data_IF_563966082543
#
_entry.id   IF_563966082543
#
_cell.length_a   1.000
_cell.length_b   1.000
_cell.length_c   1.000
_cell.angle_alpha   90.00
_cell.angle_beta   90.00
_cell.angle_gamma   90.00
#
_symmetry.space_group_name_H-M   'P 1'
#
loop_
_entity.id
_entity.type
_entity.pdbx_description
1 polymer ?
#
# COMPACT_ATOMS: atom_id res chain seq x y z
N UNK A 1 -7.39 -46.95 -47.07
CA UNK A 1 -8.67 -46.97 -47.97
C UNK A 1 -9.09 -47.97 -48.73
N UNK A 2 -10.41 -48.87 -48.68
CA UNK A 2 -10.74 -49.69 -49.38
C UNK A 2 -11.14 -48.32 -50.69
N UNK A 3 -10.93 -47.91 -51.90
CA UNK A 3 -11.73 -46.60 -52.88
C UNK A 3 -12.50 -47.95 -53.51
N UNK A 4 -13.69 -47.55 -53.26
CA UNK A 4 -14.92 -48.77 -53.96
C UNK A 4 -14.24 -48.58 -55.06
N UNK A 5 -13.75 -49.54 -56.10
CA UNK A 5 -13.11 -49.35 -57.06
C UNK A 5 -14.19 -49.77 -58.32
N UNK A 6 -14.78 -48.18 -58.88
CA UNK A 6 -15.69 -48.70 -60.15
C UNK A 6 -14.91 -49.16 -61.07
N UNK A 7 -15.48 -50.68 -61.44
CA UNK A 7 -14.79 -51.60 -62.75
C UNK A 7 -15.50 -50.97 -64.17
N UNK A 8 -14.73 -50.01 -64.39
CA UNK A 8 -15.19 -49.77 -66.27
C UNK A 8 -15.28 -50.83 -67.10
N UNK A 9 -14.80 -51.46 -67.15
CA UNK A 9 -15.07 -52.80 -67.71
C UNK A 9 -16.12 -53.48 -67.61
N UNK A 10 -16.82 -54.13 -66.44
CA UNK A 10 -17.95 -54.50 -66.03
C UNK A 10 -18.88 -53.22 -66.12
N UNK A 11 -18.90 -52.12 -66.39
CA UNK A 11 -19.94 -51.58 -66.68
C UNK A 11 -19.79 -51.15 -67.93
N UNK A 12 -19.01 -50.97 -68.64
CA UNK A 12 -19.09 -50.94 -69.81
C UNK A 12 -19.67 -52.53 -70.88
N UNK A 13 -19.20 -53.44 -70.25
CA UNK A 13 -19.79 -54.42 -70.52
C UNK A 13 -21.42 -54.47 -70.22
N UNK A 14 -21.62 -53.69 -69.30
CA UNK A 14 -23.76 -54.26 -68.69
C UNK A 14 -24.18 -53.16 -70.02
N UNK A 15 -23.37 -52.05 -70.51
CA UNK A 15 -24.08 -50.88 -71.13
C UNK A 15 -24.24 -51.58 -72.98
N UNK A 16 -23.16 -52.47 -73.04
CA UNK A 16 -23.30 -53.39 -73.99
C UNK A 16 -24.84 -54.35 -74.23
N UNK A 17 -24.71 -55.25 -73.16
CA UNK A 17 -25.56 -56.29 -73.11
C UNK A 17 -27.06 -55.65 -73.28
N UNK A 18 -27.08 -54.02 -72.88
CA UNK A 18 -28.20 -53.48 -72.80
C UNK A 18 -28.96 -52.97 -74.16
N UNK A 19 -27.74 -53.09 -74.87
CA UNK A 19 -27.80 -52.39 -76.39
C UNK A 19 -26.79 -51.02 -76.79
N UNK A 20 -26.55 -50.98 -75.76
CA UNK A 20 -25.73 -49.70 -76.45
C UNK A 20 -24.22 -49.89 -77.30
N UNK A 21 -24.14 -49.13 -78.41
CA UNK A 21 -22.86 -50.00 -79.34
C UNK A 21 -21.75 -49.87 -78.42
N UNK A 22 -19.90 -50.65 -78.81
CA UNK A 22 -19.69 -50.89 -78.44
C UNK A 22 -18.41 -49.28 -77.86
N UNK A 23 -18.70 -48.49 -78.63
CA UNK A 23 -17.72 -47.15 -78.69
C UNK A 23 -18.07 -46.49 -78.01
N UNK A 24 -19.19 -46.29 -77.98
CA UNK A 24 -20.17 -45.48 -76.86
C UNK A 24 -20.41 -46.04 -75.29
N UNK A 25 -20.72 -47.43 -75.31
CA UNK A 25 -20.27 -47.85 -73.84
C UNK A 25 -19.10 -47.91 -73.30
N UNK A 26 -18.08 -48.01 -74.10
CA UNK A 26 -16.43 -47.80 -73.60
C UNK A 26 -16.53 -46.31 -73.16
N UNK A 27 -16.94 -45.14 -74.37
CA UNK A 27 -16.32 -43.86 -73.95
C UNK A 27 -17.59 -43.17 -72.66
N UNK A 28 -18.65 -44.08 -72.42
CA UNK A 28 -19.54 -43.68 -71.32
C UNK A 28 -18.86 -44.16 -69.88
N UNK A 29 -18.49 -45.25 -70.21
CA UNK A 29 -17.66 -45.98 -68.84
C UNK A 29 -16.64 -45.18 -68.34
N UNK A 30 -15.87 -44.61 -69.05
CA UNK A 30 -14.41 -44.01 -69.11
C UNK A 30 -14.98 -42.45 -68.74
N UNK A 31 -15.74 -41.91 -69.26
CA UNK A 31 -16.53 -40.47 -68.64
C UNK A 31 -16.93 -40.72 -67.57
N UNK A 32 -17.64 -41.86 -66.73
CA UNK A 32 -17.77 -41.61 -65.48
C UNK A 32 -17.24 -42.00 -64.11
N UNK A 33 -16.40 -43.06 -64.95
CA UNK A 33 -15.24 -43.48 -64.26
C UNK A 33 -14.17 -42.23 -63.74
N UNK A 34 -13.90 -41.48 -64.70
CA UNK A 34 -13.31 -39.96 -64.87
C UNK A 34 -14.13 -38.78 -63.30
N UNK A 35 -15.17 -38.49 -63.93
CA UNK A 35 -16.28 -37.94 -63.09
C UNK A 35 -15.90 -38.59 -61.58
N UNK A 36 -16.09 -40.08 -60.89
CA UNK A 36 -16.27 -40.36 -60.10
C UNK A 36 -14.75 -40.69 -59.24
N UNK A 37 -13.53 -40.45 -60.38
CA UNK A 37 -12.08 -40.38 -59.74
C UNK A 37 -11.92 -38.62 -59.17
N UNK A 38 -12.85 -37.92 -60.05
CA UNK A 38 -12.61 -36.33 -59.57
C UNK A 38 -13.30 -36.08 -57.91
N UNK A 39 -14.53 -37.02 -58.26
CA UNK A 39 -15.36 -36.52 -56.54
C UNK A 39 -14.55 -37.19 -55.52
N UNK A 40 -13.72 -38.28 -56.13
CA UNK A 40 -13.39 -38.98 -54.56
C UNK A 40 -12.02 -38.31 -54.52
N UNK A 41 -11.18 -37.52 -54.93
CA UNK A 41 -10.10 -36.82 -54.49
C UNK A 41 -10.24 -36.05 -53.27
N UNK A 42 -11.35 -35.24 -53.47
CA UNK A 42 -11.28 -33.99 -52.70
C UNK A 42 -11.78 -34.50 -51.17
N UNK A 43 -12.32 -35.89 -50.79
CA UNK A 43 -13.13 -36.35 -50.16
C UNK A 43 -12.34 -36.57 -48.70
N UNK A 44 -12.58 -36.22 -47.54
CA UNK A 44 -11.91 -36.40 -46.23
C UNK A 44 -12.16 -37.80 -45.97
N UNK A 45 -10.91 -38.51 -45.25
CA UNK A 45 -11.04 -39.96 -45.37
C UNK A 45 -10.76 -40.68 -43.73
N UNK A 46 -11.27 -41.56 -43.69
CA UNK A 46 -10.97 -41.92 -42.16
C UNK A 46 -9.35 -41.95 -41.86
N UNK A 47 -8.61 -42.03 -42.53
CA UNK A 47 -6.84 -41.70 -42.21
C UNK A 47 -7.05 -40.03 -41.73
N UNK A 48 -7.49 -39.19 -42.31
CA UNK A 48 -7.58 -38.04 -41.78
C UNK A 48 -7.96 -37.36 -41.01
N UNK A 49 -9.61 -38.26 -40.83
CA UNK A 49 -10.25 -37.88 -39.63
C UNK A 49 -9.38 -38.39 -38.38
N UNK A 50 -8.81 -39.89 -38.38
CA UNK A 50 -7.98 -40.09 -37.01
C UNK A 50 -6.52 -39.44 -37.20
N UNK A 51 -6.33 -38.71 -37.87
CA UNK A 51 -5.19 -37.59 -37.73
C UNK A 51 -5.31 -36.68 -37.14
N UNK A 52 -6.30 -36.21 -37.81
CA UNK A 52 -7.20 -34.80 -37.04
C UNK A 52 -7.70 -35.07 -35.63
N UNK A 53 -8.12 -36.11 -35.43
CA UNK A 53 -8.38 -36.67 -33.85
C UNK A 53 -7.23 -36.89 -33.20
N UNK A 54 -6.38 -37.32 -33.57
CA UNK A 54 -5.07 -37.73 -32.85
C UNK A 54 -4.14 -36.39 -32.23
N UNK A 55 -4.31 -35.20 -33.42
CA UNK A 55 -4.00 -33.89 -32.77
C UNK A 55 -4.31 -33.49 -32.13
N UNK A 56 -5.73 -33.41 -32.19
CA UNK A 56 -6.34 -32.67 -31.44
C UNK A 56 -6.49 -33.14 -29.69
N UNK A 57 -6.52 -34.94 -29.80
CA UNK A 57 -6.27 -35.40 -28.65
C UNK A 57 -4.98 -34.98 -28.15
N UNK A 58 -3.82 -34.66 -28.46
CA UNK A 58 -2.85 -34.41 -28.27
C UNK A 58 -2.96 -32.68 -27.82
N UNK A 59 -3.25 -31.64 -28.24
CA UNK A 59 -3.31 -30.35 -27.96
C UNK A 59 -4.21 -30.38 -26.77
N UNK A 60 -5.56 -30.60 -26.67
CA UNK A 60 -6.15 -31.52 -25.22
C UNK A 60 -5.48 -31.51 -24.05
N UNK A 61 -4.18 -32.91 -24.06
CA UNK A 61 -3.92 -32.98 -23.33
C UNK A 61 -2.60 -31.84 -23.07
N UNK A 62 -1.99 -31.36 -23.67
CA UNK A 62 -0.62 -30.51 -23.76
C UNK A 62 -1.69 -28.90 -23.11
N UNK A 63 -2.35 -28.62 -23.32
CA UNK A 63 -3.06 -27.61 -22.60
C UNK A 63 -3.61 -27.66 -21.20
N UNK A 64 -3.94 -28.86 -21.44
CA UNK A 64 -4.46 -29.37 -19.81
C UNK A 64 -3.21 -29.61 -19.16
N UNK A 65 -2.41 -29.73 -19.24
CA UNK A 65 -1.34 -30.01 -18.52
C UNK A 65 -0.70 -28.34 -18.55
N UNK A 66 -0.42 -27.84 -19.29
CA UNK A 66 -0.12 -25.75 -18.94
C UNK A 66 -1.08 -25.35 -17.85
N UNK A 67 -2.34 -25.61 -18.15
CA UNK A 67 -3.64 -25.11 -17.21
C UNK A 67 -3.32 -25.97 -15.61
N UNK A 68 -3.06 -26.65 -15.49
CA UNK A 68 -2.12 -27.64 -14.43
C UNK A 68 -0.95 -26.97 -13.66
N UNK A 69 -0.15 -26.62 -14.76
CA UNK A 69 0.99 -25.87 -14.22
C UNK A 69 0.77 -24.73 -13.63
N UNK A 70 0.08 -23.70 -14.87
CA UNK A 70 -0.53 -22.43 -14.26
C UNK A 70 -1.49 -22.37 -13.17
N UNK A 71 -2.13 -23.39 -12.86
CA UNK A 71 -2.44 -23.53 -11.85
C UNK A 71 -1.94 -23.87 -10.32
N UNK A 72 -0.74 -24.48 -10.66
CA UNK A 72 0.69 -25.04 -9.53
C UNK A 72 1.21 -23.67 -8.95
N UNK A 73 1.66 -22.82 -10.28
CA UNK A 73 2.42 -22.01 -10.55
C UNK A 73 1.48 -20.22 -9.16
N UNK A 74 0.49 -20.03 -9.92
CA UNK A 74 -0.43 -19.21 -9.45
C UNK A 74 -0.43 -19.14 -7.71
N UNK A 75 -0.94 -20.84 -7.26
CA UNK A 75 -1.24 -21.09 -6.36
C UNK A 75 0.41 -20.85 -5.42
N UNK A 76 1.35 -21.56 -5.59
CA UNK A 76 2.50 -21.28 -5.37
C UNK A 76 2.96 -19.24 -5.06
N UNK A 77 2.48 -18.72 -6.05
CA UNK A 77 2.89 -17.07 -6.04
C UNK A 77 1.89 -16.53 -4.90
N UNK A 78 0.28 -17.13 -4.44
CA UNK A 78 -0.60 -16.23 -3.82
C UNK A 78 -0.08 -16.76 -2.13
N UNK A 79 0.06 -17.91 -2.71
CA UNK A 79 1.53 -18.59 -0.92
C UNK A 79 1.71 -17.62 -0.52
N UNK A 80 3.21 -17.54 -1.02
CA UNK A 80 4.17 -16.35 -1.27
C UNK A 80 3.59 -14.91 -0.97
N UNK A 81 2.99 -14.51 -1.48
CA UNK A 81 2.63 -13.00 -1.56
C UNK A 81 1.93 -13.12 0.39
N UNK A 82 1.39 -13.52 0.49
CA UNK A 82 0.46 -14.17 1.60
C UNK A 82 1.07 -14.31 2.60
N UNK A 83 2.34 -14.94 2.53
CA UNK A 83 3.74 -15.17 3.78
C UNK A 83 4.51 -13.75 4.03
N UNK A 84 4.60 -13.32 2.68
CA UNK A 84 5.13 -11.75 3.12
C UNK A 84 4.39 -10.88 3.79
N UNK A 85 3.35 -10.88 2.68
CA UNK A 85 2.47 -9.80 3.45
C UNK A 85 2.23 -9.75 5.00
N UNK A 86 2.02 -11.31 5.87
CA UNK A 86 2.12 -11.57 6.60
C UNK A 86 3.48 -10.90 7.41
N UNK A 87 4.41 -10.86 7.11
CA UNK A 87 5.55 -10.51 7.51
C UNK A 87 6.04 -9.04 7.97
N UNK A 88 5.21 -8.51 6.67
CA UNK A 88 5.21 -7.07 6.75
C UNK A 88 4.60 -6.54 8.03
N UNK A 89 3.11 -7.04 7.99
CA UNK A 89 2.53 -6.61 8.98
C UNK A 89 2.69 -6.89 10.37
N UNK A 90 3.76 -8.09 11.10
CA UNK A 90 4.43 -8.11 12.12
C UNK A 90 5.71 -7.10 12.09
N UNK A 91 6.31 -6.46 11.09
CA UNK A 91 7.31 -5.60 11.40
C UNK A 91 6.58 -4.45 11.59
N UNK A 92 5.49 -3.76 10.86
CA UNK A 92 4.41 -2.73 11.18
C UNK A 92 4.01 -2.67 12.26
N UNK A 93 3.89 -3.90 12.72
CA UNK A 93 3.72 -4.04 14.11
C UNK A 93 4.96 -3.68 15.26
N UNK A 94 5.90 -4.23 15.18
CA UNK A 94 6.49 -3.83 16.07
C UNK A 94 7.42 -2.32 15.77
N UNK A 95 7.48 -1.77 14.65
CA UNK A 95 7.63 -0.64 14.66
C UNK A 95 6.61 0.52 14.89
N UNK A 96 5.42 0.25 15.29
CA UNK A 96 4.49 0.89 16.09
C UNK A 96 4.42 0.64 17.01
N UNK A 97 4.89 -0.51 17.88
CA UNK A 97 5.06 -0.34 19.15
C UNK A 97 6.25 0.19 19.82
N UNK A 98 7.62 0.24 18.90
CA UNK A 98 9.08 1.03 19.60
C UNK A 98 8.58 2.16 19.00
N UNK A 99 8.02 2.78 18.21
CA UNK A 99 7.66 4.28 18.23
C UNK A 99 6.30 4.68 19.11
N UNK A 100 5.64 4.06 19.71
CA UNK A 100 4.60 4.41 20.74
C UNK A 100 5.56 4.59 22.36
N UNK A 101 6.48 3.08 22.53
CA UNK A 101 7.31 3.43 23.86
C UNK A 101 8.41 4.29 23.56
N UNK A 102 8.87 4.92 22.46
CA UNK A 102 9.76 5.93 22.13
C UNK A 102 9.22 7.11 22.53
N UNK A 103 7.82 7.73 22.01
CA UNK A 103 7.35 8.93 22.15
C UNK A 103 6.56 8.77 23.80
N UNK A 104 6.37 7.67 24.38
CA UNK A 104 6.01 7.62 25.82
C UNK A 104 7.13 8.05 26.74
N UNK A 105 8.53 7.88 26.40
CA UNK A 105 9.44 8.03 26.62
C UNK A 105 9.57 9.71 26.93
N UNK A 106 9.78 10.13 25.84
CA UNK A 106 9.51 11.35 25.61
C UNK A 106 9.05 12.30 26.16
N UNK A 107 7.42 11.85 26.42
CA UNK A 107 6.12 12.67 26.61
C UNK A 107 6.92 12.94 28.43
N UNK A 108 7.24 11.45 29.15
CA UNK A 108 7.60 11.88 30.59
C UNK A 108 8.81 12.59 30.83
N UNK A 109 10.07 12.88 29.86
CA UNK A 109 10.90 13.50 29.71
C UNK A 109 10.08 15.47 29.66
N UNK A 110 9.54 15.38 29.02
CA UNK A 110 9.54 16.99 28.46
C UNK A 110 8.46 17.11 29.42
N UNK A 111 7.57 16.30 30.23
CA UNK A 111 7.05 16.87 31.39
C UNK A 111 7.92 16.89 32.95
N UNK A 112 8.82 15.95 32.90
CA UNK A 112 9.70 16.06 34.11
C UNK A 112 10.67 17.53 33.36
N UNK A 113 11.06 17.94 32.65
CA UNK A 113 11.66 18.90 32.37
C UNK A 113 10.94 20.30 32.30
N UNK A 114 9.82 20.19 31.77
CA UNK A 114 8.54 21.22 32.17
C UNK A 114 8.28 21.35 33.66
N UNK A 115 8.17 20.29 34.39
CA UNK A 115 7.91 20.37 36.22
C UNK A 115 9.32 21.52 36.85
N UNK A 116 10.57 21.05 36.07
CA UNK A 116 11.61 21.05 36.39
C UNK A 116 12.07 23.06 36.15
N UNK A 117 11.44 23.19 34.85
CA UNK A 117 11.51 25.05 34.93
C UNK A 117 10.32 25.48 35.14
N UNK A 118 9.46 24.93 35.76
CA UNK A 118 8.53 25.52 36.43
C UNK A 118 8.77 25.90 37.82
N UNK A 119 9.52 24.76 38.44
CA UNK A 119 10.12 24.98 39.92
C UNK A 119 11.38 26.09 40.18
N UNK A 120 12.10 25.98 38.80
CA UNK A 120 12.98 26.63 38.89
C UNK A 120 12.87 28.54 38.96
N UNK A 121 11.53 28.60 38.12
CA UNK A 121 10.81 30.34 37.58
C UNK A 121 10.16 30.04 39.23
N UNK A 122 9.60 29.25 39.96
CA UNK A 122 9.23 29.70 40.78
C UNK A 122 10.27 30.35 42.19
N UNK A 123 11.05 29.46 41.86
CA UNK A 123 12.41 29.69 42.70
C UNK A 123 12.91 31.49 42.53
N UNK A 124 13.15 31.84 41.25
CA UNK A 124 13.39 32.64 41.04
C UNK A 124 12.61 33.92 41.36
N UNK A 125 11.20 33.67 40.85
CA UNK A 125 10.15 34.50 41.77
C UNK A 125 10.03 34.71 43.27
N UNK A 126 10.15 33.71 43.75
CA UNK A 126 10.54 34.11 45.08
C UNK A 126 11.52 35.12 46.06
N UNK A 127 13.10 34.55 45.08
CA UNK A 127 13.93 35.06 45.37
C UNK A 127 13.96 36.92 44.69
N UNK A 128 13.31 37.43 43.73
CA UNK A 128 13.03 38.39 43.52
C UNK A 128 12.31 39.29 44.17
N UNK A 129 11.49 38.44 45.08
CA UNK A 129 10.47 39.30 45.85
C UNK A 129 10.89 39.34 47.06
N UNK A 130 11.79 38.39 47.72
CA UNK A 130 12.82 38.63 49.04
C UNK A 130 13.68 40.28 48.49
N UNK A 131 14.07 39.92 47.60
CA UNK A 131 15.36 41.25 47.09
C UNK A 131 14.04 42.49 47.47
N UNK A 132 13.07 42.55 46.47
CA UNK A 132 12.30 43.70 46.57
C UNK A 132 11.31 44.42 48.22
N UNK A 133 11.10 43.41 49.03
CA UNK A 133 10.93 43.12 50.29
C UNK A 133 12.07 44.11 51.25
N UNK A 134 12.99 43.89 51.03
CA UNK A 134 14.86 43.72 51.48
C UNK A 134 15.01 45.40 51.11
N UNK A 135 14.59 45.75 49.75
CA UNK A 135 14.52 47.41 49.55
C UNK A 135 13.62 47.84 49.90
N UNK A 136 12.28 48.01 49.78
CA UNK A 136 11.57 48.34 50.39
C UNK A 136 11.30 48.36 51.83
N UNK A 137 11.67 47.64 52.44
CA UNK A 137 12.22 47.73 54.63
C UNK A 137 13.72 49.10 54.32
N UNK A 138 14.49 48.46 53.73
CA UNK A 138 15.70 49.78 53.59
C UNK A 138 14.78 51.12 53.21
N UNK A 139 14.56 51.64 52.58
CA UNK A 139 14.09 52.39 51.72
C UNK A 139 12.93 53.18 52.98
N UNK A 140 11.93 52.06 53.52
CA UNK A 140 11.21 52.55 54.59
C UNK A 140 11.84 52.97 55.65
N UNK A 141 13.23 52.06 56.33
CA UNK A 141 14.08 52.07 57.76
C UNK A 141 14.61 54.09 57.33
N UNK A 142 15.04 54.10 56.30
CA UNK A 142 15.92 55.58 56.05
C UNK A 142 14.33 56.63 55.66
N UNK A 143 13.57 56.44 55.44
CA UNK A 143 12.54 57.56 55.19
C UNK A 143 12.01 57.65 57.14
N UNK A 144 11.89 57.00 57.56
CA UNK A 144 11.48 57.27 59.23
C UNK A 144 12.75 57.61 59.79
N UNK A 145 13.96 57.73 59.44
CA UNK A 145 15.06 58.37 60.24
C UNK A 145 15.11 59.80 59.53
N UNK A 146 14.86 60.32 58.09
CA UNK A 146 14.43 61.25 57.48
C UNK A 146 13.22 62.14 58.36
N UNK A 147 12.38 61.52 58.65
CA UNK A 147 11.06 62.12 58.93
C UNK A 147 12.04 62.34 60.24
N UNK A 148 12.10 61.29 61.27
CA UNK A 148 12.58 62.09 62.89
C UNK A 148 13.38 63.25 62.72
N UNK A 149 14.76 63.05 61.76
CA UNK A 149 15.17 64.15 61.43
C UNK A 149 14.86 65.51 61.57
N UNK A 150 13.80 65.81 60.49
CA UNK A 150 12.89 66.57 60.03
C UNK A 150 12.26 66.94 61.27
N UNK A 151 11.40 66.67 62.31
CA UNK A 151 10.47 66.95 62.52
C UNK A 151 11.81 67.23 64.36
N UNK A 152 12.63 66.54 64.37
CA UNK A 152 13.91 67.01 65.25
C UNK A 152 14.32 68.45 65.06
N UNK A 153 14.42 68.78 63.73
CA UNK A 153 15.14 70.12 63.45
C UNK A 153 14.04 71.25 63.59
N UNK A 154 12.70 71.09 63.16
CA UNK A 154 11.75 71.94 63.36
C UNK A 154 11.26 71.71 64.88
N UNK A 155 11.23 71.01 65.58
CA UNK A 155 11.69 71.22 67.14
C UNK A 155 12.39 71.94 67.87
N UNK A 156 13.66 72.00 67.14
CA UNK A 156 15.01 73.05 67.62
C UNK A 156 14.62 74.16 67.33
N UNK A 157 14.32 74.74 66.31
CA UNK A 157 14.08 76.15 65.69
C UNK A 157 12.79 76.38 66.22
N UNK A 158 11.70 75.81 66.48
CA UNK A 158 10.22 76.11 67.70
C UNK A 158 11.13 76.81 69.39
N UNK A 159 11.83 76.13 69.90
CA UNK A 159 12.51 76.34 70.51
C UNK A 159 13.32 77.04 70.82
N UNK A 160 14.23 77.36 70.07
CA UNK A 160 15.14 78.65 69.70
C UNK A 160 14.24 79.99 69.79
N UNK A 161 13.44 79.69 68.75
CA UNK A 161 12.05 81.02 68.67
C UNK A 161 11.36 81.53 69.75
N UNK A 162 10.97 79.90 70.94
CA UNK A 162 10.16 80.70 71.83
C UNK A 162 11.88 80.83 73.02
N UNK A 163 12.59 81.00 73.13
CA UNK A 163 13.63 80.89 74.05
C UNK A 163 13.77 82.78 73.36
N UNK A 164 14.19 83.11 72.00
CA UNK A 164 14.06 84.53 71.52
C UNK A 164 13.28 85.50 71.65
N UNK A 165 12.16 84.92 71.73
CA UNK A 165 10.53 85.84 72.07
C UNK A 165 10.14 86.06 73.08
N UNK A 166 10.05 85.49 74.29
CA UNK A 166 9.69 85.83 75.48
C UNK A 166 8.05 85.14 75.35
N UNK A 167 7.64 84.33 76.49
CA UNK A 167 6.26 84.52 76.46
C UNK A 167 5.34 85.92 76.31
N UNK A 168 4.39 85.49 75.05
CA UNK A 168 3.02 86.33 74.67
C UNK A 168 2.25 86.74 76.00
N UNK A 169 2.27 87.12 76.80
CA UNK A 169 0.70 87.86 77.44
C UNK A 169 -0.02 87.94 76.55
#
# INVERSE_FOLDING_TARGET
MAVATFDTLKFANTLKAAGVPDKQAEAQAVAFAEVIQINFKDLVTKDDLATATKELKQEIADARKEAKQDTADLRKETKQEFADLRKEIGDLRKELKQDMADLRKELKQDIADARKETKDAEQRVNARLDTIAAQIKGEMLLLKWMFGAIVGMGAAILVRLFLVRGPLV
#
